data_IF_483361219347
#
_entry.id   IF_483361219347
#
_cell.length_a   1.000
_cell.length_b   1.000
_cell.length_c   1.000
_cell.angle_alpha   90.00
_cell.angle_beta   90.00
_cell.angle_gamma   90.00
#
_symmetry.space_group_name_H-M   'P 1'
#
loop_
_entity.id
_entity.type
_entity.pdbx_description
1 polymer ?
#
# COMPACT_ATOMS: atom_id res chain seq x y z
N UNK A 1 -17.47 40.94 -16.19
CA UNK A 1 -17.10 39.55 -15.84
C UNK A 1 -17.17 38.50 -16.27
N UNK A 2 -16.13 37.53 -16.20
CA UNK A 2 -16.10 36.35 -17.29
C UNK A 2 -16.39 35.24 -15.99
N UNK A 3 -17.35 34.74 -16.61
CA UNK A 3 -17.58 33.13 -15.33
C UNK A 3 -17.02 32.15 -15.86
N UNK A 4 -15.56 31.73 -15.33
CA UNK A 4 -14.91 31.38 -15.46
C UNK A 4 -15.80 29.89 -15.22
N UNK A 5 -16.33 29.29 -16.48
CA UNK A 5 -16.46 27.85 -16.09
C UNK A 5 -15.37 26.85 -15.84
N UNK A 6 -15.42 26.67 -14.43
CA UNK A 6 -14.02 25.37 -14.23
C UNK A 6 -14.76 24.21 -15.02
N UNK A 7 -13.95 23.71 -16.09
CA UNK A 7 -14.26 22.85 -16.83
C UNK A 7 -14.17 21.63 -15.68
N UNK A 8 -14.68 20.69 -16.16
CA UNK A 8 -14.73 19.61 -14.79
C UNK A 8 -13.90 18.34 -15.56
N UNK A 9 -12.06 18.53 -14.93
CA UNK A 9 -11.43 17.92 -15.63
C UNK A 9 -11.28 16.45 -15.28
N UNK A 10 -11.85 15.51 -16.28
CA UNK A 10 -11.72 13.98 -15.98
C UNK A 10 -10.95 13.07 -16.24
N UNK A 11 -10.72 12.18 -15.54
CA UNK A 11 -9.53 11.80 -15.74
C UNK A 11 -8.86 10.90 -14.09
N UNK A 12 -8.07 9.86 -13.89
CA UNK A 12 -7.43 9.31 -12.46
C UNK A 12 -6.01 9.83 -13.04
N UNK A 13 -5.71 9.87 -14.52
CA UNK A 13 -4.20 10.73 -14.57
C UNK A 13 -4.11 12.01 -14.11
N UNK A 14 -5.36 12.98 -14.17
CA UNK A 14 -5.04 14.37 -13.30
C UNK A 14 -5.12 14.10 -11.79
N UNK A 15 -5.43 13.24 -11.14
CA UNK A 15 -5.05 12.93 -9.84
C UNK A 15 -3.58 12.96 -9.68
N UNK A 16 -3.06 11.81 -10.55
CA UNK A 16 -1.72 11.70 -10.53
C UNK A 16 -0.85 12.63 -10.22
N UNK A 17 -0.78 12.95 -11.35
CA UNK A 17 -0.08 15.21 -11.67
C UNK A 17 0.31 15.72 -10.74
N UNK A 18 -1.66 16.10 -10.32
CA UNK A 18 -2.19 16.82 -9.08
C UNK A 18 -1.37 16.82 -7.40
N UNK A 19 -0.91 14.73 -7.60
CA UNK A 19 -0.54 14.65 -6.17
C UNK A 19 0.82 14.72 -6.10
N UNK A 20 1.90 14.17 -7.08
CA UNK A 20 3.08 14.47 -7.25
C UNK A 20 3.63 16.16 -7.20
N UNK A 21 2.62 17.07 -7.54
CA UNK A 21 3.12 18.20 -7.22
C UNK A 21 2.95 18.59 -5.91
N UNK A 22 1.68 17.80 -5.38
CA UNK A 22 1.31 18.60 -4.30
C UNK A 22 2.34 17.82 -2.81
N UNK A 23 2.44 16.74 -3.60
CA UNK A 23 3.95 16.06 -2.28
C UNK A 23 5.83 16.45 -2.61
N UNK A 24 5.54 17.37 -3.55
CA UNK A 24 7.01 17.99 -3.34
C UNK A 24 6.70 18.86 -3.48
N UNK A 25 5.55 19.63 -2.69
CA UNK A 25 4.99 21.49 -2.56
C UNK A 25 5.51 22.50 -4.04
N UNK A 26 5.69 21.81 -4.94
CA UNK A 26 6.12 22.60 -6.38
C UNK A 26 5.76 21.82 -7.45
N UNK A 27 5.44 22.81 -8.29
CA UNK A 27 5.20 22.51 -9.85
C UNK A 27 6.43 21.50 -10.57
N UNK A 28 6.35 20.25 -10.44
CA UNK A 28 7.37 19.74 -11.25
C UNK A 28 6.94 18.73 -11.97
N UNK A 29 5.50 18.92 -12.76
CA UNK A 29 5.00 18.06 -13.38
C UNK A 29 4.19 19.22 -14.45
N UNK A 30 4.15 19.83 -15.42
CA UNK A 30 2.54 20.52 -16.16
C UNK A 30 1.76 19.92 -16.20
N UNK A 31 0.44 20.21 -16.21
CA UNK A 31 -0.57 19.22 -16.27
C UNK A 31 -0.99 19.41 -17.79
N UNK A 32 -0.32 18.12 -18.20
CA UNK A 32 -1.59 18.36 -20.28
C UNK A 32 -2.85 18.76 -20.56
N UNK A 33 -2.55 20.09 -20.52
CA UNK A 33 -3.92 20.88 -21.26
C UNK A 33 -4.54 20.09 -22.54
N UNK A 34 -5.66 18.96 -22.24
CA UNK A 34 -6.56 18.33 -23.55
C UNK A 34 -7.07 19.45 -23.85
N UNK A 35 -7.54 20.86 -23.54
CA UNK A 35 -8.28 21.75 -24.51
C UNK A 35 -7.85 22.06 -25.69
N UNK A 36 -6.94 21.43 -26.43
CA UNK A 36 -6.54 21.72 -27.70
C UNK A 36 -7.30 20.47 -28.57
N UNK A 37 -8.05 20.83 -29.62
CA UNK A 37 -8.74 20.14 -30.23
C UNK A 37 -8.13 18.96 -31.18
N UNK A 38 -7.09 19.30 -31.44
CA UNK A 38 -6.03 18.82 -32.35
C UNK A 38 -5.25 18.00 -31.90
N UNK A 39 -4.84 18.26 -30.45
CA UNK A 39 -4.36 16.96 -29.19
C UNK A 39 -5.33 15.68 -29.07
N UNK A 40 -6.40 16.25 -28.85
CA UNK A 40 -7.38 15.46 -28.62
C UNK A 40 -8.11 14.24 -29.48
N UNK A 41 -7.32 14.26 -31.03
CA UNK A 41 -7.48 13.34 -31.99
C UNK A 41 -5.97 12.45 -31.66
N UNK A 42 -5.47 12.68 -31.05
CA UNK A 42 -3.61 11.18 -30.85
C UNK A 42 -4.12 10.94 -29.29
N UNK A 43 -4.40 9.65 -29.54
CA UNK A 43 -4.23 8.86 -28.47
C UNK A 43 -2.57 8.63 -27.86
N UNK A 44 -2.41 9.72 -27.12
CA UNK A 44 -0.92 9.22 -26.27
C UNK A 44 -0.59 8.26 -25.60
N UNK A 45 0.19 7.17 -25.96
CA UNK A 45 0.59 5.90 -26.03
C UNK A 45 0.84 6.58 -24.44
N UNK A 46 1.24 5.16 -23.43
CA UNK A 46 1.69 4.80 -22.24
C UNK A 46 3.25 5.46 -22.04
N UNK A 47 3.50 6.36 -21.96
CA UNK A 47 4.79 7.30 -21.80
C UNK A 47 5.30 7.27 -20.07
N UNK A 48 6.39 6.08 -20.02
CA UNK A 48 6.90 5.73 -19.01
C UNK A 48 7.91 7.30 -18.57
N UNK A 49 7.80 8.30 -17.73
CA UNK A 49 8.67 9.10 -17.58
C UNK A 49 8.85 9.22 -16.17
N UNK A 50 10.69 9.22 -15.61
CA UNK A 50 11.34 9.27 -14.64
C UNK A 50 11.48 10.55 -14.33
N UNK A 51 11.19 11.39 -12.87
CA UNK A 51 11.34 12.72 -12.93
C UNK A 51 12.15 12.31 -11.34
N UNK A 52 12.89 13.03 -11.75
CA UNK A 52 14.22 12.85 -10.33
C UNK A 52 14.57 14.30 -9.48
N UNK A 53 13.74 14.10 -8.24
CA UNK A 53 13.95 15.38 -7.32
C UNK A 53 14.54 15.02 -6.10
N UNK A 54 15.25 16.48 -5.57
CA UNK A 54 15.65 15.96 -4.24
C UNK A 54 14.45 17.16 -3.43
N UNK A 55 14.40 16.51 -2.62
CA UNK A 55 13.43 16.70 -0.99
C UNK A 55 14.02 16.98 0.29
N UNK A 56 13.28 17.64 0.74
CA UNK A 56 13.74 17.71 2.13
C UNK A 56 12.88 17.11 3.01
N UNK A 57 12.74 16.16 3.28
CA UNK A 57 11.93 16.24 4.64
C UNK A 57 12.59 15.30 5.69
N UNK A 58 12.11 15.89 6.99
CA UNK A 58 12.44 15.78 8.35
C UNK A 58 14.01 15.96 8.91
N UNK A 59 14.44 16.81 7.97
CA UNK A 59 15.95 17.30 8.02
C UNK A 59 16.77 16.78 7.27
N UNK A 60 16.47 15.81 6.73
CA UNK A 60 17.67 14.43 5.77
C UNK A 60 17.24 14.99 4.37
N UNK A 61 18.19 15.10 3.60
CA UNK A 61 17.78 15.24 2.25
C UNK A 61 17.82 14.09 0.94
N UNK A 62 16.62 13.62 0.48
CA UNK A 62 16.47 12.30 -0.11
C UNK A 62 16.35 13.03 -1.74
N UNK A 63 16.87 11.81 -2.30
CA UNK A 63 16.93 12.16 -3.61
C UNK A 63 15.48 10.67 -4.24
N UNK A 64 14.61 11.82 -4.30
CA UNK A 64 13.38 11.22 -5.03
C UNK A 64 13.28 10.64 -6.55
N UNK A 65 12.89 9.48 -6.92
CA UNK A 65 12.40 9.38 -8.42
C UNK A 65 11.05 9.21 -8.46
N UNK A 66 10.12 9.94 -9.63
CA UNK A 66 9.00 9.49 -9.65
C UNK A 66 8.94 9.24 -10.78
N UNK A 67 7.98 8.18 -11.24
CA UNK A 67 7.79 7.40 -12.65
C UNK A 67 6.48 8.12 -12.83
N UNK A 68 6.04 8.38 -13.66
CA UNK A 68 4.40 8.81 -13.91
C UNK A 68 4.30 8.06 -15.22
N UNK A 69 2.59 7.50 -15.32
CA UNK A 69 2.46 6.71 -16.04
C UNK A 69 0.96 7.11 -16.85
N UNK A 70 1.41 8.55 -17.61
CA UNK A 70 0.42 8.79 -18.42
C UNK A 70 -0.13 8.42 -19.53
N UNK A 71 -1.66 7.94 -19.10
CA UNK A 71 -2.85 7.39 -20.53
C UNK A 71 -2.87 6.27 -19.81
N UNK A 72 -2.28 5.70 -18.62
CA UNK A 72 -3.19 4.47 -17.96
C UNK A 72 -4.54 4.66 -18.19
N UNK A 73 -5.27 3.38 -18.54
CA UNK A 73 -6.82 3.53 -18.21
C UNK A 73 -7.73 4.48 -19.50
N UNK A 74 -7.28 5.21 -20.33
CA UNK A 74 -7.69 6.01 -21.56
C UNK A 74 -8.07 4.45 -22.55
N UNK A 75 -7.41 4.27 -22.84
CA UNK A 75 -7.20 2.74 -24.25
C UNK A 75 -8.84 1.90 -24.11
N UNK A 76 -8.73 1.51 -25.13
CA UNK A 76 -9.99 0.30 -25.49
C UNK A 76 -9.30 -1.00 -24.68
N UNK A 77 -8.41 -1.27 -25.11
CA UNK A 77 -7.51 -2.56 -24.51
C UNK A 77 -6.47 -1.87 -23.63
N UNK A 78 -6.32 -2.08 -22.64
CA UNK A 78 -5.23 -1.91 -21.68
C UNK A 78 -4.28 -3.05 -21.36
N UNK A 79 -4.52 -4.27 -22.12
CA UNK A 79 -4.21 -5.20 -21.62
C UNK A 79 -2.47 -5.14 -22.03
N UNK A 80 -1.97 -4.52 -23.14
CA UNK A 80 -0.62 -4.24 -23.14
C UNK A 80 0.19 -3.25 -22.42
N UNK A 81 -1.13 -2.48 -21.34
CA UNK A 81 -0.01 -1.11 -20.91
C UNK A 81 0.19 -1.93 -19.51
N UNK A 82 -0.11 -2.88 -19.03
CA UNK A 82 0.21 -3.54 -18.09
C UNK A 82 1.76 -4.61 -18.37
N UNK A 83 1.54 -5.04 -19.22
CA UNK A 83 3.23 -6.00 -20.09
C UNK A 83 4.12 -4.55 -20.38
N UNK A 84 3.31 -3.32 -20.53
CA UNK A 84 4.81 -2.51 -21.04
C UNK A 84 5.00 -1.98 -18.78
N UNK A 85 4.39 -2.14 -18.43
CA UNK A 85 4.45 -1.25 -16.82
C UNK A 85 5.56 -2.56 -16.20
N UNK A 86 4.73 -3.58 -16.37
CA UNK A 86 5.63 -4.89 -15.71
C UNK A 86 6.94 -4.84 -16.54
N UNK A 87 7.04 -4.73 -17.39
CA UNK A 87 8.42 -4.95 -18.40
C UNK A 87 9.35 -3.77 -18.06
N UNK A 88 8.62 -2.58 -17.46
CA UNK A 88 9.25 -1.06 -16.97
C UNK A 88 10.36 -1.74 -15.68
N UNK A 89 9.62 -2.46 -15.08
CA UNK A 89 10.27 -2.67 -12.97
C UNK A 89 11.50 -4.09 -13.84
N UNK A 90 11.06 -4.73 -14.47
CA UNK A 90 11.70 -5.51 -14.78
C UNK A 90 13.12 -5.65 -15.36
N UNK A 91 12.63 -4.43 -16.53
CA UNK A 91 13.97 -3.84 -16.23
C UNK A 91 15.11 -2.88 -15.77
N UNK A 92 14.48 -2.69 -14.58
CA UNK A 92 15.05 -1.95 -13.47
C UNK A 92 15.85 -2.69 -12.58
N UNK A 93 15.31 -4.02 -12.29
CA UNK A 93 15.68 -5.02 -12.03
C UNK A 93 17.24 -5.95 -13.19
N UNK A 94 16.90 -6.25 -13.85
CA UNK A 94 17.46 -6.82 -14.84
C UNK A 94 19.52 -5.82 -14.72
N UNK A 95 18.98 -4.15 -15.04
CA UNK A 95 20.33 -3.26 -15.26
C UNK A 95 21.04 -3.53 -13.52
N UNK A 96 20.10 -3.67 -12.52
CA UNK A 96 20.81 -4.00 -11.20
C UNK A 96 21.55 -5.23 -11.19
N UNK A 97 20.73 -6.43 -11.86
CA UNK A 97 21.51 -7.68 -11.71
C UNK A 97 22.33 -7.91 -12.75
N UNK A 98 22.34 -7.14 -14.09
CA UNK A 98 23.72 -6.71 -14.70
C UNK A 98 24.96 -5.92 -14.40
N UNK A 99 24.39 -5.25 -13.84
CA UNK A 99 25.54 -4.46 -12.71
C UNK A 99 26.32 -5.46 -11.29
N UNK A 100 25.19 -6.17 -10.91
CA UNK A 100 25.73 -7.24 -9.58
C UNK A 100 27.00 -8.17 -10.41
N UNK A 101 26.40 -8.48 -11.60
CA UNK A 101 27.18 -9.94 -12.33
C UNK A 101 28.60 -9.52 -12.76
N UNK A 102 28.93 -7.76 -12.65
CA UNK A 102 30.30 -7.75 -13.50
C UNK A 102 31.34 -7.95 -12.20
N UNK A 103 31.91 -8.30 -12.74
CA UNK A 103 33.71 -8.11 -12.11
C UNK A 103 34.72 -7.15 -11.45
N UNK A 104 34.01 -5.53 -12.32
CA UNK A 104 33.89 -4.82 -11.52
C UNK A 104 33.05 -3.78 -11.60
N UNK A 105 32.41 -3.79 -10.31
CA UNK A 105 31.38 -2.80 -10.32
C UNK A 105 31.52 -1.45 -10.01
N UNK A 106 30.93 -0.74 -10.55
CA UNK A 106 30.63 0.43 -10.16
C UNK A 106 30.13 1.03 -9.18
N UNK A 107 31.28 1.62 -8.09
CA UNK A 107 30.76 2.27 -7.17
C UNK A 107 29.81 3.52 -6.80
N UNK A 108 30.02 4.22 -8.33
CA UNK A 108 28.80 5.23 -8.46
C UNK A 108 26.98 4.51 -9.15
N UNK A 109 27.01 3.24 -8.96
CA UNK A 109 25.96 2.93 -9.59
C UNK A 109 24.66 3.35 -8.84
N UNK A 110 23.61 4.00 -9.22
CA UNK A 110 22.37 4.33 -8.63
C UNK A 110 21.32 3.42 -8.44
N UNK A 111 20.81 3.29 -7.33
CA UNK A 111 19.57 2.94 -7.22
C UNK A 111 18.80 3.33 -8.01
N UNK A 112 18.22 2.11 -9.43
CA UNK A 112 16.93 2.97 -9.87
C UNK A 112 15.73 1.89 -10.02
N UNK A 113 15.54 0.87 -8.65
CA UNK A 113 14.30 0.49 -8.37
C UNK A 113 13.40 1.14 -8.34
N UNK A 114 12.11 0.70 -8.16
CA UNK A 114 10.97 0.83 -7.61
C UNK A 114 10.57 0.41 -7.20
N UNK A 115 11.08 1.54 -5.39
CA UNK A 115 10.38 0.70 -3.82
C UNK A 115 8.85 0.67 -3.46
N UNK A 116 8.17 1.37 -4.37
CA UNK A 116 6.69 1.34 -4.20
C UNK A 116 5.55 2.18 -5.26
N UNK A 117 4.78 1.10 -4.96
CA UNK A 117 3.93 1.52 -6.24
C UNK A 117 2.04 2.33 -5.80
N UNK A 118 2.05 3.51 -5.74
CA UNK A 118 0.79 4.11 -5.17
C UNK A 118 0.13 3.42 -6.14
N UNK A 119 -1.23 2.73 -5.44
CA UNK A 119 -2.22 2.53 -7.02
C UNK A 119 -3.16 3.48 -6.62
N UNK A 120 -3.52 4.10 -7.38
CA UNK A 120 -4.78 5.32 -7.28
C UNK A 120 -6.11 4.49 -7.76
N UNK A 121 -7.06 4.59 -6.92
CA UNK A 121 -8.46 3.61 -7.21
C UNK A 121 -9.10 4.87 -7.07
N UNK A 122 -9.73 4.35 -8.29
CA UNK A 122 -11.13 5.29 -8.92
C UNK A 122 -12.37 5.72 -7.95
N UNK A 123 -12.65 6.56 -7.32
CA UNK A 123 -13.86 7.08 -6.45
C UNK A 123 -15.15 6.61 -7.08
N UNK A 124 -15.40 5.00 -7.10
CA UNK A 124 -16.92 4.85 -7.50
C UNK A 124 -17.67 4.35 -6.89
N UNK A 125 -17.48 4.27 -5.66
CA UNK A 125 -18.06 4.39 -4.68
C UNK A 125 -18.82 2.60 -4.28
N UNK A 126 -18.30 1.52 -5.05
CA UNK A 126 -18.61 -0.15 -5.11
C UNK A 126 -17.61 -0.31 -4.32
N UNK A 127 -17.20 -1.09 -5.45
CA UNK A 127 -15.58 -2.21 -4.88
C UNK A 127 -14.43 -1.93 -6.11
N UNK A 128 -13.91 -2.49 -6.09
CA UNK A 128 -12.69 -2.56 -7.37
C UNK A 128 -12.69 -2.66 -8.49
N UNK A 129 -12.31 -2.48 -9.27
CA UNK A 129 -12.93 -2.60 -10.82
C UNK A 129 -12.07 -3.82 -11.22
N UNK A 130 -12.29 -4.96 -12.33
CA UNK A 130 -12.04 -6.01 -12.38
C UNK A 130 -10.16 -5.75 -13.33
N UNK A 131 -10.59 -4.71 -14.19
CA UNK A 131 -9.15 -4.00 -14.32
C UNK A 131 -8.22 -4.00 -13.35
N UNK A 132 -8.41 -3.17 -12.27
CA UNK A 132 -7.92 -2.99 -10.98
C UNK A 132 -7.53 -4.02 -10.03
N UNK A 133 -8.14 -5.16 -10.02
CA UNK A 133 -8.53 -6.03 -9.34
C UNK A 133 -6.55 -6.76 -10.41
N UNK A 134 -6.70 -7.16 -12.03
CA UNK A 134 -5.69 -7.66 -12.75
C UNK A 134 -4.38 -7.07 -12.56
N UNK A 135 -4.43 -6.07 -12.49
CA UNK A 135 -2.89 -4.95 -12.64
C UNK A 135 -1.91 -5.16 -11.27
N UNK A 136 -3.25 -5.38 -10.36
CA UNK A 136 -2.43 -4.71 -8.81
C UNK A 136 -1.89 -6.83 -8.35
N UNK A 137 -2.59 -7.39 -8.64
CA UNK A 137 -2.27 -9.09 -9.02
C UNK A 137 -0.96 -9.11 -9.62
N UNK A 138 -1.09 -8.20 -11.22
CA UNK A 138 0.47 -8.73 -11.87
C UNK A 138 1.59 -7.92 -11.26
N UNK A 139 1.37 -6.79 -10.31
CA UNK A 139 2.48 -6.06 -10.22
C UNK A 139 2.64 -6.00 -9.01
N UNK A 140 1.88 -6.87 -8.01
CA UNK A 140 2.30 -7.17 -6.85
C UNK A 140 3.38 -8.16 -6.65
N UNK A 141 3.64 -8.89 -7.14
CA UNK A 141 5.21 -10.04 -7.44
C UNK A 141 6.63 -9.11 -7.22
N UNK A 142 6.58 -7.62 -7.75
CA UNK A 142 7.46 -7.55 -8.28
C UNK A 142 7.62 -5.64 -7.58
N UNK A 143 6.15 -5.39 -7.33
CA UNK A 143 6.61 -3.93 -6.06
C UNK A 143 5.75 -3.79 -5.23
N UNK A 144 5.76 -2.67 -3.89
CA UNK A 144 5.38 -2.75 -2.87
C UNK A 144 3.94 -1.79 -3.20
N UNK A 145 3.10 -2.58 -3.40
CA UNK A 145 1.87 -1.99 -4.00
C UNK A 145 0.83 -0.81 -2.46
N UNK A 146 0.23 0.00 -2.62
CA UNK A 146 0.23 1.09 -2.20
C UNK A 146 -1.02 1.37 -2.39
N UNK A 147 -2.27 0.91 -2.12
CA UNK A 147 -3.97 1.02 -2.69
C UNK A 147 -4.13 2.86 -1.90
N UNK A 148 -4.54 3.42 -2.89
CA UNK A 148 -5.01 5.11 -2.16
C UNK A 148 -6.10 5.20 -3.56
N UNK A 149 -7.71 5.92 -2.37
CA UNK A 149 -8.69 6.34 -3.27
C UNK A 149 -8.00 7.59 -3.47
N UNK A 150 -7.98 7.82 -4.97
CA UNK A 150 -8.31 8.97 -5.51
C UNK A 150 -9.31 9.70 -4.95
N UNK A 151 -9.37 11.26 -4.89
CA UNK A 151 -10.27 12.15 -5.21
C UNK A 151 -11.77 11.90 -3.99
N UNK A 152 -11.04 11.87 -2.56
CA UNK A 152 -12.17 11.48 -1.49
C UNK A 152 -13.05 12.37 -1.31
N UNK A 153 -12.66 14.07 -1.47
CA UNK A 153 -13.41 14.95 -1.53
C UNK A 153 -15.16 14.31 -1.97
N UNK A 154 -14.75 13.71 -3.11
CA UNK A 154 -16.10 13.46 -4.18
C UNK A 154 -17.44 12.28 -3.22
N UNK A 155 -16.72 12.25 -1.60
CA UNK A 155 -18.16 11.32 -0.56
C UNK A 155 -17.87 11.86 0.36
N UNK A 156 -18.95 11.64 0.99
CA UNK A 156 -19.60 11.42 2.30
C UNK A 156 -19.02 10.48 3.40
N UNK A 157 -18.69 11.14 5.06
CA UNK A 157 -17.89 10.59 5.44
C UNK A 157 -18.02 9.06 6.05
N UNK A 158 -19.59 8.58 5.52
CA UNK A 158 -20.41 7.39 5.71
C UNK A 158 -20.33 6.34 4.75
N UNK A 159 -20.12 7.23 2.97
CA UNK A 159 -19.93 6.47 1.92
C UNK A 159 -18.28 6.37 1.57
N UNK A 160 -17.41 6.69 2.15
CA UNK A 160 -15.91 6.83 2.30
C UNK A 160 -15.66 5.56 3.15
N UNK A 161 -15.88 5.25 4.36
CA UNK A 161 -15.65 4.31 5.44
C UNK A 161 -16.26 2.76 4.53
N UNK A 162 -17.53 3.07 3.90
CA UNK A 162 -18.50 2.06 3.25
C UNK A 162 -17.06 1.33 1.93
N UNK A 163 -17.05 2.10 1.49
CA UNK A 163 -16.16 1.90 0.59
C UNK A 163 -14.96 1.43 0.92
N UNK A 164 -13.98 2.07 1.46
CA UNK A 164 -12.90 1.30 2.16
C UNK A 164 -13.13 0.00 2.80
N UNK A 165 -14.11 -0.56 3.24
CA UNK A 165 -14.35 -1.54 3.73
C UNK A 165 -15.29 -2.46 2.46
N UNK A 166 -15.64 -1.96 1.71
CA UNK A 166 -15.61 -3.03 0.32
C UNK A 166 -14.59 -3.25 -0.64
N UNK A 167 -13.35 -2.10 -0.67
CA UNK A 167 -11.99 -2.43 -1.17
C UNK A 167 -11.48 -3.22 -0.47
N UNK A 168 -11.18 -3.60 0.80
CA UNK A 168 -10.20 -4.18 1.69
C UNK A 168 -10.56 -5.45 1.74
N UNK A 169 -12.27 -5.68 1.77
CA UNK A 169 -12.65 -6.94 1.27
C UNK A 169 -12.92 -7.59 0.22
N UNK A 170 -12.70 -6.92 -0.89
CA UNK A 170 -11.99 -7.35 -1.95
C UNK A 170 -10.55 -7.64 -2.22
N UNK A 171 -9.91 -7.28 -1.74
CA UNK A 171 -8.27 -7.19 -1.76
C UNK A 171 -8.27 -8.33 -0.94
N UNK A 172 -8.85 -9.05 0.19
CA UNK A 172 -8.64 -10.63 0.70
C UNK A 172 -9.18 -11.51 -0.49
N UNK A 173 -10.43 -11.31 -0.71
CA UNK A 173 -10.91 -11.83 -0.89
C UNK A 173 -10.13 -12.34 -2.51
N UNK A 174 -9.33 -11.79 -3.06
CA UNK A 174 -8.64 -11.80 -4.27
C UNK A 174 -7.50 -12.00 -3.97
N UNK A 175 -6.81 -12.14 -2.71
CA UNK A 175 -5.38 -12.16 -2.71
C UNK A 175 -4.73 -11.25 -2.75
N UNK A 176 -4.46 -10.10 -2.98
CA UNK A 176 -4.00 -9.52 -3.54
C UNK A 176 -2.78 -8.69 -2.44
N UNK A 177 -1.39 -9.23 -2.67
CA UNK A 177 -0.23 -8.67 -2.07
C UNK A 177 -0.65 -7.36 -1.73
N UNK A 178 -0.51 -6.74 -0.46
CA UNK A 178 -0.46 -5.15 -0.45
C UNK A 178 0.19 -4.77 0.59
N UNK A 179 1.23 -3.56 0.25
CA UNK A 179 2.09 -3.16 1.85
C UNK A 179 1.42 -3.07 2.43
N UNK A 180 1.64 -3.84 3.81
CA UNK A 180 0.41 -3.46 4.86
C UNK A 180 1.27 -3.37 6.20
N UNK A 181 2.18 -2.48 6.45
CA UNK A 181 2.78 -2.07 7.05
C UNK A 181 3.29 -2.69 8.42
N UNK A 182 4.27 -3.98 8.13
CA UNK A 182 4.89 -5.16 8.84
C UNK A 182 5.01 -4.88 10.37
N UNK A 183 4.40 -5.26 10.93
CA UNK A 183 5.17 -4.83 12.31
C UNK A 183 5.88 -6.13 13.21
N UNK A 184 6.76 -6.28 14.04
CA UNK A 184 6.54 -6.92 15.10
C UNK A 184 5.98 -6.69 17.00
N UNK A 185 5.00 -7.91 17.22
CA UNK A 185 4.33 -7.34 18.79
C UNK A 185 5.61 -7.65 19.74
N UNK A 186 6.13 -8.55 19.54
CA UNK A 186 7.51 -8.99 19.97
C UNK A 186 9.00 -8.69 20.22
N UNK A 187 9.12 -8.15 19.04
CA UNK A 187 10.35 -7.09 18.68
C UNK A 187 10.48 -5.80 18.48
N UNK A 188 9.49 -4.91 18.71
CA UNK A 188 9.15 -3.72 18.40
C UNK A 188 9.11 -2.79 19.35
N UNK A 189 9.63 -1.27 19.08
CA UNK A 189 9.02 -0.61 20.28
C UNK A 189 7.00 -0.45 19.89
N UNK A 190 7.12 -0.41 21.54
CA UNK A 190 5.58 -0.01 21.47
C UNK A 190 5.03 1.00 20.28
N UNK A 191 5.66 2.17 20.85
CA UNK A 191 5.25 3.36 19.53
C UNK A 191 5.62 3.15 18.49
N UNK A 192 6.22 1.94 17.92
CA UNK A 192 6.05 1.63 16.22
C UNK A 192 5.11 1.13 15.91
N UNK A 193 4.76 0.39 17.24
CA UNK A 193 3.61 -0.98 16.59
C UNK A 193 2.34 0.03 16.87
N UNK A 194 2.21 0.92 17.71
CA UNK A 194 1.12 1.69 17.85
C UNK A 194 0.98 2.85 16.41
N UNK A 195 1.90 3.61 15.71
CA UNK A 195 1.74 4.13 14.62
C UNK A 195 1.48 2.80 13.40
N UNK A 196 2.19 1.71 12.98
CA UNK A 196 2.10 1.34 12.28
C UNK A 196 0.25 0.39 12.22
N UNK A 197 -0.08 0.19 13.60
CA UNK A 197 -1.26 -0.32 13.46
C UNK A 197 -2.08 0.80 13.30
N UNK A 198 -1.94 2.42 13.84
CA UNK A 198 -2.44 3.40 12.65
C UNK A 198 -2.87 3.73 11.74
N UNK A 199 -1.81 3.09 10.77
CA UNK A 199 -1.61 3.42 9.37
C UNK A 199 -2.64 2.31 8.48
N UNK A 200 -2.00 0.94 9.47
CA UNK A 200 -2.86 -0.14 8.64
C UNK A 200 -4.14 0.32 8.74
N UNK A 201 -5.12 0.75 10.03
CA UNK A 201 -6.43 0.88 10.09
C UNK A 201 -6.84 1.98 9.11
N UNK A 202 -5.94 2.91 8.16
CA UNK A 202 -6.36 3.95 7.32
C UNK A 202 -6.17 3.18 5.89
N UNK A 203 -6.26 2.17 5.81
CA UNK A 203 -5.60 1.70 4.43
C UNK A 203 -7.06 1.06 3.93
N UNK A 204 -7.75 1.56 2.53
CA UNK A 204 -6.71 2.13 1.54
C UNK A 204 -6.68 3.58 2.05
N UNK A 205 -5.83 4.47 1.50
CA UNK A 205 -5.80 5.83 2.06
C UNK A 205 -6.47 6.62 1.27
N UNK A 206 -7.56 7.40 2.00
CA UNK A 206 -7.91 8.65 1.00
C UNK A 206 -7.75 10.25 1.10
N UNK A 207 -7.16 10.14 -0.13
CA UNK A 207 -6.22 11.35 -0.73
C UNK A 207 -6.86 12.38 -1.23
N UNK A 208 -6.68 13.78 -0.94
CA UNK A 208 -6.96 15.17 -1.67
C UNK A 208 -5.57 15.59 -2.68
N UNK A 209 -5.66 15.98 -3.57
CA UNK A 209 -4.55 16.49 -4.25
C UNK A 209 -5.13 17.93 -4.71
N UNK A 210 -3.92 18.76 -4.17
CA UNK A 210 -4.56 20.35 -4.55
C UNK A 210 -2.88 21.10 -5.21
N UNK A 211 -3.40 21.72 -6.34
CA UNK A 211 -1.62 22.89 -6.70
C UNK A 211 -2.41 24.33 -6.15
N UNK A 212 -3.52 24.40 -5.79
CA UNK A 212 -4.42 25.61 -5.12
C UNK A 212 -3.93 25.76 -3.87
N UNK A 213 -3.83 27.30 -3.13
CA UNK A 213 -3.87 27.73 -2.26
C UNK A 213 -5.26 28.15 -1.80
N UNK A 214 -6.05 27.75 -0.59
CA UNK A 214 -6.70 28.39 0.39
C UNK A 214 -6.57 28.88 1.95
N UNK A 215 -7.31 29.85 2.11
CA UNK A 215 -7.08 30.26 3.00
C UNK A 215 -8.18 29.60 4.31
N UNK A 216 -7.36 28.78 5.40
CA UNK A 216 -7.57 28.21 6.41
C UNK A 216 -9.03 29.16 7.27
N UNK A 217 -9.41 28.38 8.16
CA UNK A 217 -9.86 29.07 9.16
C UNK A 217 -9.21 29.67 10.34
N UNK A 218 -7.84 29.13 10.17
CA UNK A 218 -7.04 30.10 11.09
C UNK A 218 -6.50 31.60 10.50
N UNK A 219 -6.66 31.70 9.45
CA UNK A 219 -6.37 32.50 8.52
C UNK A 219 -4.65 32.86 7.80
N UNK A 220 -4.21 31.44 7.57
CA UNK A 220 -3.33 31.07 7.14
C UNK A 220 -3.20 30.31 5.69
N UNK A 221 -2.25 30.31 4.46
CA UNK A 221 -2.71 29.99 3.06
C UNK A 221 -1.87 28.79 3.80
N UNK A 222 -2.75 27.74 3.20
CA UNK A 222 -2.48 25.98 2.94
C UNK A 222 -3.33 25.44 1.72
N UNK A 223 -2.08 24.44 1.01
CA UNK A 223 -2.64 23.51 0.25
C UNK A 223 -4.34 22.86 0.44
N UNK A 224 -5.04 23.64 -0.57
CA UNK A 224 -6.19 22.76 -0.38
C UNK A 224 -7.37 23.23 -1.53
N UNK A 225 -8.83 22.90 -1.83
CA UNK A 225 -9.59 22.80 -2.64
C UNK A 225 -10.52 23.83 -2.13
N UNK A 226 -11.22 25.43 -2.67
CA UNK A 226 -11.97 25.79 -2.21
C UNK A 226 -13.32 25.24 -3.47
N UNK A 227 -14.75 25.16 -2.28
CA UNK A 227 -16.10 24.94 -3.32
C UNK A 227 -17.00 26.43 -2.77
N UNK A 228 -17.98 26.07 -3.19
CA UNK A 228 -18.99 27.13 -2.53
C UNK A 228 -19.77 26.85 -1.87
N UNK A 229 -19.50 25.50 -1.15
CA UNK A 229 -20.04 24.61 0.49
C UNK A 229 -18.62 24.99 1.54
N UNK A 230 -17.63 25.36 1.10
CA UNK A 230 -16.74 24.88 1.93
C UNK A 230 -15.67 24.69 1.38
N UNK A 231 -14.42 25.05 2.11
CA UNK A 231 -12.68 24.53 2.01
C UNK A 231 -12.44 23.08 2.19
N UNK A 232 -11.61 22.97 1.33
CA UNK A 232 -10.86 21.14 1.69
C UNK A 232 -9.28 21.32 2.08
N UNK A 233 -9.03 21.18 3.11
CA UNK A 233 -7.15 21.47 3.49
C UNK A 233 -6.92 20.17 3.54
N UNK A 234 -5.81 19.83 2.43
CA UNK A 234 -4.93 18.71 1.72
C UNK A 234 -4.11 17.91 3.17
N UNK A 235 -3.66 18.84 4.14
CA UNK A 235 -2.83 18.22 5.05
C UNK A 235 -3.44 18.46 6.88
N UNK A 236 -4.95 18.63 6.40
CA UNK A 236 -5.53 18.28 7.74
C UNK A 236 -6.03 16.97 7.29
N UNK A 237 -5.88 16.24 8.79
CA UNK A 237 -6.26 14.63 9.24
C UNK A 237 -7.47 14.86 9.03
N UNK A 238 -8.44 15.83 9.19
CA UNK A 238 -9.97 15.43 9.57
C UNK A 238 -10.21 15.14 8.23
N UNK A 239 -9.52 16.00 7.50
CA UNK A 239 -10.30 16.21 5.69
C UNK A 239 -9.81 14.85 4.75
N UNK A 240 -8.16 14.48 5.13
CA UNK A 240 -7.65 13.56 4.41
C UNK A 240 -6.25 12.62 4.96
N UNK A 241 -6.01 11.80 4.62
CA UNK A 241 -4.93 10.71 5.51
C UNK A 241 -3.64 11.50 4.06
N UNK A 242 -3.68 12.45 3.74
CA UNK A 242 -2.22 12.43 2.69
C UNK A 242 -1.10 12.73 3.29
N UNK A 243 -1.30 13.72 4.70
CA UNK A 243 -0.49 14.21 5.57
C UNK A 243 0.55 12.78 5.89
N UNK A 244 -0.29 11.94 6.49
CA UNK A 244 0.09 10.61 7.02
C UNK A 244 0.85 9.87 5.92
N UNK A 245 0.11 9.73 4.36
CA UNK A 245 1.00 8.89 3.14
C UNK A 245 1.97 9.64 3.25
N UNK A 246 1.98 11.22 3.25
CA UNK A 246 3.26 11.67 2.69
C UNK A 246 4.85 11.36 4.06
N UNK A 247 4.21 11.21 5.52
CA UNK A 247 4.90 10.61 6.42
C UNK A 247 5.20 9.67 6.63
N UNK A 248 4.57 8.44 5.40
CA UNK A 248 5.03 7.22 6.00
C UNK A 248 6.12 7.14 4.71
N UNK A 249 5.87 7.63 3.21
CA UNK A 249 6.46 7.67 2.14
C UNK A 249 7.99 8.19 2.43
N UNK A 250 7.85 9.19 2.84
CA UNK A 250 9.78 10.19 2.78
C UNK A 250 10.10 9.91 3.99
N UNK A 251 8.94 9.67 5.38
CA UNK A 251 9.92 9.21 6.51
C UNK A 251 10.34 7.92 7.22
N UNK A 252 9.17 7.94 7.62
CA UNK A 252 9.17 6.27 8.64
C UNK A 252 9.70 5.05 7.87
N UNK A 253 8.94 4.81 6.99
CA UNK A 253 8.79 3.37 6.18
C UNK A 253 9.54 3.48 4.78
N UNK A 254 10.41 4.62 4.54
CA UNK A 254 11.57 4.86 3.10
C UNK A 254 12.34 3.77 3.48
N UNK A 255 12.78 3.23 4.63
CA UNK A 255 13.73 2.40 4.91
C UNK A 255 13.19 0.47 4.60
N UNK A 256 12.27 0.38 5.31
CA UNK A 256 11.23 -0.80 5.51
C UNK A 256 10.64 -1.08 3.57
N UNK A 257 10.20 -0.17 3.15
CA UNK A 257 10.31 -0.43 1.50
C UNK A 257 11.29 -0.60 0.71
N UNK A 258 12.66 -0.30 0.77
CA UNK A 258 13.85 -0.78 0.59
C UNK A 258 14.17 -1.94 0.20
N UNK A 259 13.97 -1.85 1.79
CA UNK A 259 14.80 -2.97 2.23
C UNK A 259 13.62 -4.72 1.77
N UNK A 260 12.61 -4.38 1.60
CA UNK A 260 11.58 -5.29 1.44
C UNK A 260 11.52 -5.49 -0.17
N UNK A 261 11.92 -4.32 -1.10
CA UNK A 261 12.51 -4.80 -2.08
C UNK A 261 13.41 -5.56 -2.98
N UNK A 262 14.99 -5.31 -1.67
CA UNK A 262 15.95 -5.90 -2.07
C UNK A 262 15.95 -7.03 -1.33
N UNK A 263 15.07 -7.54 -0.57
CA UNK A 263 15.65 -9.07 0.59
C UNK A 263 14.71 -9.72 -0.17
N UNK A 264 13.06 -9.59 -0.40
CA UNK A 264 12.05 -10.38 -1.08
C UNK A 264 11.94 -10.09 -2.27
N UNK A 265 11.31 -9.18 -2.93
CA UNK A 265 11.02 -8.70 -4.46
C UNK A 265 12.31 -8.75 -5.41
N UNK A 266 13.27 -8.25 -5.18
CA UNK A 266 14.61 -8.40 -5.90
C UNK A 266 15.49 -9.41 -6.13
N UNK A 267 15.59 -10.32 -4.54
CA UNK A 267 15.96 -11.40 -4.91
C UNK A 267 15.36 -12.59 -5.61
N UNK A 268 13.99 -12.91 -5.15
CA UNK A 268 12.93 -13.45 -6.02
C UNK A 268 13.19 -13.36 -7.01
N UNK A 269 12.93 -12.30 -8.02
CA UNK A 269 13.54 -11.85 -9.60
C UNK A 269 14.51 -12.36 -9.31
N UNK A 270 15.92 -12.21 -8.87
CA UNK A 270 17.47 -12.41 -8.99
C UNK A 270 17.34 -14.18 -9.24
N UNK A 271 16.40 -15.03 -8.07
CA UNK A 271 16.43 -16.13 -7.98
C UNK A 271 15.60 -16.77 -9.77
N UNK A 272 14.76 -16.38 -10.08
CA UNK A 272 14.00 -16.81 -11.11
C UNK A 272 14.73 -16.41 -12.39
N UNK A 273 15.35 -15.24 -12.29
CA UNK A 273 16.26 -15.36 -13.60
C UNK A 273 17.05 -15.57 -13.51
N UNK A 274 18.38 -16.20 -12.61
CA UNK A 274 19.26 -17.26 -12.78
C UNK A 274 19.06 -18.44 -12.79
N UNK A 275 17.79 -19.07 -12.19
CA UNK A 275 17.31 -20.48 -12.12
C UNK A 275 17.05 -20.79 -14.01
N UNK A 276 16.25 -19.30 -14.64
CA UNK A 276 16.18 -19.84 -16.25
C UNK A 276 17.11 -19.50 -16.99
N UNK A 277 18.31 -18.86 -16.66
CA UNK A 277 19.49 -18.40 -17.39
C UNK A 277 20.74 -19.23 -17.16
N UNK A 278 20.77 -20.58 -16.24
CA UNK A 278 20.98 -21.22 -15.72
C UNK A 278 21.93 -22.56 -17.12
N UNK A 279 22.87 -22.53 -17.41
CA UNK A 279 23.30 -24.00 -18.52
C UNK A 279 22.52 -24.87 -18.35
N UNK A 280 21.95 -26.25 -19.33
CA UNK A 280 20.47 -26.30 -19.23
C UNK A 280 20.83 -28.08 -18.75
N UNK A 281 22.01 -28.02 -18.31
CA UNK A 281 22.84 -29.39 -18.41
C UNK A 281 22.60 -29.69 -16.43
N UNK A 282 22.37 -29.02 -15.98
CA UNK A 282 22.14 -29.38 -14.10
C UNK A 282 20.90 -29.08 -13.59
N UNK A 283 19.37 -28.61 -14.93
CA UNK A 283 18.12 -28.90 -13.97
C UNK A 283 17.51 -29.77 -13.50
N UNK A 284 18.40 -31.38 -13.87
CA UNK A 284 17.84 -32.05 -13.26
C UNK A 284 17.93 -32.14 -11.92
N UNK A 285 19.45 -32.32 -11.65
CA UNK A 285 20.15 -32.33 -9.87
C UNK A 285 19.40 -31.11 -8.99
N UNK A 286 19.28 -29.54 -9.68
CA UNK A 286 19.18 -28.40 -8.45
C UNK A 286 17.60 -29.07 -8.48
N UNK A 287 16.24 -29.07 -9.10
CA UNK A 287 14.85 -29.54 -8.53
C UNK A 287 14.77 -30.48 -7.94
N UNK A 288 15.19 -31.71 -7.73
CA UNK A 288 15.48 -32.85 -7.24
C UNK A 288 16.22 -32.48 -5.43
N UNK A 289 17.43 -31.28 -5.51
CA UNK A 289 17.59 -30.68 -4.15
C UNK A 289 16.54 -29.77 -3.73
N UNK A 290 15.81 -28.82 -4.36
CA UNK A 290 14.94 -27.94 -4.31
C UNK A 290 13.35 -28.66 -3.73
N UNK A 291 13.53 -29.31 -4.31
CA UNK A 291 12.26 -30.38 -4.20
C UNK A 291 12.38 -31.08 -2.62
N UNK A 292 13.54 -31.71 -2.17
CA UNK A 292 13.85 -32.38 -0.92
C UNK A 292 13.93 -31.22 0.29
N UNK A 293 14.67 -29.99 0.36
CA UNK A 293 14.76 -28.85 0.70
C UNK A 293 13.38 -28.51 1.15
N UNK A 294 12.41 -27.88 0.16
CA UNK A 294 11.17 -27.64 0.38
C UNK A 294 10.09 -28.71 0.94
N UNK A 295 10.63 -30.05 0.56
CA UNK A 295 9.66 -30.91 1.42
C UNK A 295 9.74 -31.15 2.98
N UNK A 296 11.22 -31.00 3.22
CA UNK A 296 12.09 -30.81 4.61
C UNK A 296 11.67 -29.99 5.42
N UNK A 297 11.12 -28.55 4.92
CA UNK A 297 10.91 -27.84 5.18
C UNK A 297 9.01 -27.42 5.72
N UNK A 298 8.76 -28.32 4.84
CA UNK A 298 7.12 -28.08 4.60
C UNK A 298 6.74 -29.09 6.16
N UNK A 299 7.76 -30.68 6.22
CA UNK A 299 7.78 -31.93 7.18
C UNK A 299 7.70 -30.90 9.06
N UNK A 300 8.83 -30.52 8.87
CA UNK A 300 9.51 -29.40 10.37
C UNK A 300 8.44 -28.26 10.16
N UNK A 301 7.97 -27.75 9.29
CA UNK A 301 6.90 -26.61 9.57
C UNK A 301 5.19 -26.86 10.32
N UNK A 302 4.96 -28.47 9.24
CA UNK A 302 3.67 -29.45 10.02
C UNK A 302 3.83 -29.55 10.90
N UNK A 303 5.21 -30.12 11.63
CA UNK A 303 5.30 -30.62 12.80
C UNK A 303 5.69 -29.66 13.50
N UNK A 304 5.91 -28.58 13.61
CA UNK A 304 5.82 -27.10 14.82
C UNK A 304 4.30 -27.29 14.76
N UNK A 305 3.90 -27.02 13.84
CA UNK A 305 1.85 -26.84 13.49
C UNK A 305 1.60 -27.85 14.70
N UNK A 306 1.82 -28.95 14.61
CA UNK A 306 1.26 -30.27 15.69
C UNK A 306 1.35 -30.03 16.49
N UNK A 307 2.69 -29.60 17.19
CA UNK A 307 3.37 -29.41 18.49
C UNK A 307 2.53 -27.98 19.37
N UNK A 308 2.37 -27.02 18.57
CA UNK A 308 1.49 -25.97 18.54
C UNK A 308 -0.06 -26.15 18.80
N UNK A 309 -0.73 -27.05 18.21
CA UNK A 309 -1.98 -27.52 18.30
C UNK A 309 -2.25 -28.24 19.45
N UNK A 310 -1.18 -29.28 19.91
CA UNK A 310 -1.33 -30.10 21.37
C UNK A 310 -1.49 -29.13 22.57
N UNK A 311 -0.64 -28.05 22.18
CA UNK A 311 -0.10 -27.06 23.43
C UNK A 311 -0.93 -26.36 23.34
N UNK A 312 -2.23 -25.80 22.44
CA UNK A 312 -3.31 -24.68 22.30
C UNK A 312 -4.49 -25.38 22.94
N UNK A 313 -4.67 -26.91 22.44
CA UNK A 313 -5.36 -27.90 22.78
C UNK A 313 -5.55 -28.12 24.39
N UNK A 314 -4.46 -28.66 24.95
CA UNK A 314 -3.91 -28.52 26.75
C UNK A 314 -4.00 -27.11 27.00
N UNK A 315 -3.83 -25.81 26.68
CA UNK A 315 -3.97 -24.52 27.16
C UNK A 315 -5.75 -24.55 27.37
N UNK A 316 -5.87 -24.92 26.20
CA UNK A 316 -7.96 -24.40 26.45
C UNK A 316 -8.77 -25.59 27.25
N UNK A 317 -8.28 -26.85 27.59
CA UNK A 317 -9.05 -27.49 28.46
C UNK A 317 -8.29 -26.98 30.08
N UNK A 318 -7.14 -26.39 29.63
CA UNK A 318 -7.00 -25.52 31.39
C UNK A 318 -7.75 -24.59 32.03
N UNK A 319 -8.10 -23.61 30.49
CA UNK A 319 -8.89 -22.64 30.86
C UNK A 319 -10.43 -22.96 31.11
N UNK A 320 -11.09 -24.14 30.17
CA UNK A 320 -11.92 -24.75 30.86
C UNK A 320 -12.32 -24.92 31.93
N UNK A 321 -11.49 -25.83 32.59
CA UNK A 321 -11.61 -26.26 33.61
C UNK A 321 -11.54 -25.02 34.89
N UNK A 322 -10.91 -23.98 34.52
CA UNK A 322 -10.59 -22.99 35.44
C UNK A 322 -11.47 -22.35 34.91
N UNK A 323 -12.55 -22.00 34.09
CA UNK A 323 -13.83 -21.27 33.88
C UNK A 323 -14.90 -22.15 34.83
N UNK A 324 -14.73 -23.41 34.73
CA UNK A 324 -15.79 -24.80 35.29
C UNK A 324 -15.98 -24.19 36.67
N UNK A 325 -14.08 -23.82 37.24
CA UNK A 325 -14.39 -24.07 38.88
C UNK A 325 -15.18 -22.56 39.08
N UNK A 326 -14.31 -21.44 38.58
CA UNK A 326 -15.15 -20.50 39.10
C UNK A 326 -16.68 -19.96 38.71
N UNK A 327 -17.00 -20.73 38.00
CA UNK A 327 -18.66 -20.77 37.65
C UNK A 327 -19.27 -21.56 38.78
N UNK A 328 -18.83 -22.85 39.73
CA UNK A 328 -19.16 -23.43 40.49
C UNK A 328 -18.81 -22.36 41.76
N UNK A 329 -17.98 -22.13 41.86
CA UNK A 329 -17.64 -20.83 43.23
C UNK A 329 -18.44 -19.91 43.48
N UNK A 330 -19.04 -19.31 41.74
CA UNK A 330 -19.91 -18.53 42.08
C UNK A 330 -21.35 -18.75 42.18
N UNK A 331 -21.41 -20.36 42.12
CA UNK A 331 -23.29 -20.65 42.34
C UNK A 331 -23.28 -20.37 43.74
N UNK A 332 -21.75 -21.62 44.45
CA UNK A 332 -21.71 -21.60 45.58
C UNK A 332 -21.77 -19.83 46.24
N UNK A 333 -21.48 -19.31 46.19
CA UNK A 333 -21.30 -17.63 46.66
C UNK A 333 -22.77 -17.33 46.69
N UNK A 334 -23.21 -17.59 45.50
CA UNK A 334 -24.92 -16.94 45.18
C UNK A 334 -25.95 -17.26 46.13
N UNK A 335 -26.15 -18.77 46.38
CA UNK A 335 -26.43 -19.18 47.67
C UNK A 335 -26.54 -19.05 48.78
N UNK A 336 -25.10 -19.27 48.98
CA UNK A 336 -24.73 -18.39 50.72
C UNK A 336 -25.30 -16.90 50.59
N UNK A 337 -25.53 -15.90 49.93
CA UNK A 337 -25.75 -14.77 49.36
C UNK A 337 -27.06 -14.80 49.78
N UNK A 338 -28.02 -15.86 48.97
CA UNK A 338 -29.62 -15.83 49.23
C UNK A 338 -30.10 -16.69 50.29
N UNK A 339 -29.16 -17.18 51.00
CA UNK A 339 -29.26 -17.74 52.03
C UNK A 339 -29.26 -16.73 53.39
N UNK A 340 -28.25 -15.52 53.39
CA UNK A 340 -27.98 -14.43 54.46
C UNK A 340 -29.31 -13.59 54.03
N UNK A 341 -29.23 -13.29 53.09
CA UNK A 341 -30.39 -12.53 52.27
C UNK A 341 -32.07 -13.16 52.83
N UNK A 342 -32.61 -14.50 53.05
CA UNK A 342 -33.54 -14.98 53.50
C UNK A 342 -33.45 -14.42 54.84
N UNK A 343 -32.12 -14.51 55.90
CA UNK A 343 -31.91 -14.31 56.97
C UNK A 343 -32.19 -13.14 57.75
N UNK A 344 -32.10 -11.99 56.48
CA UNK A 344 -32.09 -10.64 57.08
C UNK A 344 -33.83 -9.91 56.89
N UNK A 345 -34.24 -10.81 55.98
CA UNK A 345 -35.78 -10.56 56.15
C UNK A 345 -36.78 -11.50 56.97
N UNK A 346 -36.69 -12.20 57.70
CA UNK A 346 -37.15 -12.29 59.01
C UNK A 346 -36.23 -11.85 60.56
#
# INVERSE_FOLDING_TARGET
MASRRRAVKKGVSFCKTTFVNTLCESNVIEHRDDDNLQSASMESGLQIQPVNLEVEAEGSRIGLTIVDTPGFGDSIDNSYMFDDILGFLERQYDDILAEESRIRRNPRFRDNRVHALIYFISPTGHGLREMDIELMKKLSPRVNVIPVIAKSDSFKRQELVDFKRRVMEDIEHYQIPIYNFPFDVEEDHPDTIAENSELRSLLPFAIIGSEDEVRAETGDLVLGRAYPWGTVEVENPEHCDFSRLKSALLGTHLNDLKEITHDFLYENYRTERLSRNGPSDYTQDVSAQNDEMMNQSVRMREEQLRREEEKLREIELRIQREIMEKRQQLLAKEENLRAMESRMQT
#
